data_IF_798977538907
#
_entry.id   IF_798977538907
#
_cell.length_a   1.000
_cell.length_b   1.000
_cell.length_c   1.000
_cell.angle_alpha   90.00
_cell.angle_beta   90.00
_cell.angle_gamma   90.00
#
_symmetry.space_group_name_H-M   'P 1'
#
loop_
_entity.id
_entity.type
_entity.pdbx_description
1 polymer ?
#
# COMPACT_ATOMS: atom_id res chain seq x y z
N UNK A 1 1.51 36.65 14.07
CA UNK A 1 0.07 35.54 13.57
C UNK A 1 -0.31 35.29 15.18
N UNK A 2 -1.70 35.82 15.22
CA UNK A 2 -2.10 34.48 17.04
C UNK A 2 -2.05 33.31 16.76
N UNK A 3 -2.41 31.87 17.28
CA UNK A 3 -2.20 30.62 16.71
C UNK A 3 -3.32 30.81 16.03
N UNK A 4 -4.71 31.48 16.33
CA UNK A 4 -6.32 31.03 16.29
C UNK A 4 -6.26 31.94 14.01
N UNK A 5 -4.99 32.31 13.69
CA UNK A 5 -4.84 33.10 12.64
C UNK A 5 -4.32 32.12 11.77
N UNK A 6 -3.29 30.86 12.37
CA UNK A 6 -2.68 30.50 11.35
C UNK A 6 -3.46 29.50 10.30
N UNK A 7 -3.12 29.40 8.70
CA UNK A 7 -3.51 28.18 8.19
C UNK A 7 -3.27 26.98 8.42
N UNK A 8 -4.27 25.78 8.57
CA UNK A 8 -3.60 24.30 8.82
C UNK A 8 -2.31 24.07 8.75
N UNK A 9 -1.63 24.62 7.51
CA UNK A 9 -0.36 24.54 7.59
C UNK A 9 0.68 24.61 8.13
N UNK A 10 0.19 26.10 8.25
CA UNK A 10 0.95 26.89 9.54
C UNK A 10 0.95 26.27 10.52
N UNK A 11 -0.06 26.01 11.05
CA UNK A 11 -0.29 25.32 12.45
C UNK A 11 0.43 24.08 12.53
N UNK A 12 0.52 23.09 11.62
CA UNK A 12 1.35 21.91 11.72
C UNK A 12 2.62 22.21 11.83
N UNK A 13 3.63 23.24 10.89
CA UNK A 13 4.89 23.67 10.56
C UNK A 13 5.28 24.00 11.98
N UNK A 14 4.35 24.93 13.10
CA UNK A 14 4.66 25.50 14.27
C UNK A 14 4.68 24.26 14.98
N UNK A 15 3.53 23.49 15.44
CA UNK A 15 3.51 22.21 15.88
C UNK A 15 4.57 21.39 15.57
N UNK A 16 5.33 20.78 14.70
CA UNK A 16 6.74 20.23 14.42
C UNK A 16 7.94 21.10 15.22
N UNK A 17 7.90 22.25 14.71
CA UNK A 17 9.13 23.11 15.46
C UNK A 17 8.96 23.02 16.85
N UNK A 18 7.91 23.23 17.17
CA UNK A 18 7.91 23.02 18.78
C UNK A 18 7.94 21.65 19.69
N UNK A 19 8.17 20.65 18.29
CA UNK A 19 8.36 19.31 19.00
C UNK A 19 9.86 19.16 18.99
N UNK A 20 10.48 20.02 17.85
CA UNK A 20 11.60 19.71 17.96
C UNK A 20 12.98 20.78 18.53
N UNK A 21 12.12 21.59 18.92
CA UNK A 21 12.85 22.06 20.04
C UNK A 21 13.18 21.49 21.10
N UNK A 22 12.46 20.72 21.31
CA UNK A 22 12.39 19.71 22.73
C UNK A 22 13.67 18.81 22.71
N UNK A 23 14.35 18.93 21.83
CA UNK A 23 15.42 17.70 21.07
C UNK A 23 15.21 16.54 22.18
N UNK A 24 13.92 15.58 21.43
CA UNK A 24 13.33 14.50 22.22
C UNK A 24 14.23 13.30 21.40
N UNK A 25 13.93 12.28 21.88
CA UNK A 25 15.42 11.22 22.38
C UNK A 25 14.54 10.24 20.82
N UNK A 26 13.04 10.02 21.11
CA UNK A 26 12.54 9.56 19.81
C UNK A 26 11.05 10.48 19.61
N UNK A 27 10.43 10.66 18.09
CA UNK A 27 9.44 11.51 17.62
C UNK A 27 8.49 10.66 17.13
N UNK A 28 7.48 10.68 18.01
CA UNK A 28 6.03 10.29 17.44
C UNK A 28 5.09 11.28 17.02
N UNK A 29 4.53 10.61 16.04
CA UNK A 29 3.82 11.36 14.97
C UNK A 29 2.63 10.45 14.29
N UNK A 30 1.43 11.20 14.87
CA UNK A 30 0.36 10.72 14.14
C UNK A 30 -0.65 11.27 13.24
N UNK A 31 -0.75 10.67 11.98
CA UNK A 31 -1.22 11.14 11.10
C UNK A 31 -0.47 12.97 10.75
N UNK A 32 0.62 12.93 10.35
CA UNK A 32 1.12 14.29 10.19
C UNK A 32 0.89 15.49 8.98
N UNK A 33 0.57 14.74 8.16
CA UNK A 33 0.38 15.05 6.93
C UNK A 33 -1.71 15.51 6.35
N UNK A 34 -2.32 14.44 7.39
CA UNK A 34 -4.00 14.66 7.31
C UNK A 34 -4.86 15.81 7.11
N UNK A 35 -4.20 16.87 7.69
CA UNK A 35 -5.01 18.26 7.87
C UNK A 35 -4.31 18.88 6.08
N UNK A 36 -3.50 18.34 5.48
CA UNK A 36 -3.03 19.68 4.92
C UNK A 36 -3.70 19.05 3.45
N UNK A 37 -3.78 19.62 2.50
CA UNK A 37 -4.12 19.74 0.93
C UNK A 37 -2.85 18.87 -0.07
N UNK A 38 -3.58 18.46 -1.38
CA UNK A 38 -2.48 17.19 -1.84
C UNK A 38 -1.30 18.41 -1.85
N UNK A 39 -1.38 19.87 -2.77
CA UNK A 39 -0.02 20.45 -2.79
C UNK A 39 0.97 20.55 -2.12
N UNK A 40 0.31 21.28 -0.61
CA UNK A 40 0.91 21.29 0.48
C UNK A 40 1.52 20.11 1.00
N UNK A 41 1.27 19.31 1.44
CA UNK A 41 1.53 18.04 1.10
C UNK A 41 2.83 17.45 -0.14
N UNK A 42 2.77 17.79 -1.00
CA UNK A 42 3.58 17.06 -1.89
C UNK A 42 4.99 18.15 -1.85
N UNK A 43 4.94 19.42 -1.36
CA UNK A 43 5.93 20.33 -1.12
C UNK A 43 6.64 19.83 0.47
N UNK A 44 5.78 19.81 1.18
CA UNK A 44 5.99 19.38 2.99
C UNK A 44 6.69 18.29 3.45
N UNK A 45 6.36 16.64 2.33
CA UNK A 45 6.72 15.58 2.62
C UNK A 45 8.34 15.79 2.43
N UNK A 46 9.07 16.61 1.33
CA UNK A 46 10.92 15.83 1.15
C UNK A 46 11.10 16.94 2.07
N UNK A 47 10.58 18.12 2.15
CA UNK A 47 11.28 19.27 3.41
C UNK A 47 11.20 18.65 4.60
N UNK A 48 10.12 17.93 5.02
CA UNK A 48 9.84 17.08 6.50
C UNK A 48 11.04 15.88 6.33
N UNK A 49 11.24 14.95 5.54
CA UNK A 49 12.35 14.12 5.42
C UNK A 49 13.81 14.48 5.38
N UNK A 50 14.19 15.16 5.42
CA UNK A 50 15.26 16.05 5.31
C UNK A 50 15.13 16.43 6.87
N UNK A 51 14.47 17.28 6.94
CA UNK A 51 14.32 17.39 8.42
C UNK A 51 14.83 16.05 9.63
N UNK A 52 13.94 14.87 9.36
CA UNK A 52 14.20 14.04 9.83
C UNK A 52 15.69 13.29 10.05
N UNK A 53 15.86 13.53 8.76
CA UNK A 53 17.71 12.95 8.59
C UNK A 53 18.78 13.71 8.88
N UNK A 54 18.08 15.22 9.30
CA UNK A 54 18.86 16.11 9.90
C UNK A 54 18.85 15.80 11.37
N UNK A 55 17.99 15.55 12.32
CA UNK A 55 17.56 14.80 13.17
C UNK A 55 18.34 13.88 13.99
N UNK A 56 18.55 13.48 13.15
CA UNK A 56 19.74 11.90 13.13
C UNK A 56 19.28 10.69 14.58
N UNK A 57 17.83 11.19 14.74
CA UNK A 57 17.17 9.83 15.86
C UNK A 57 16.26 9.33 15.17
N UNK A 58 15.36 8.50 16.31
CA UNK A 58 14.19 7.63 15.85
C UNK A 58 13.04 8.59 15.71
N UNK A 59 11.72 8.19 14.61
CA UNK A 59 10.89 8.68 14.43
C UNK A 59 9.62 7.43 14.03
N UNK A 60 8.35 7.75 14.99
CA UNK A 60 7.93 6.26 14.24
C UNK A 60 6.52 7.20 14.04
N UNK A 61 6.12 6.83 12.67
CA UNK A 61 5.14 7.67 12.14
C UNK A 61 3.79 6.82 11.92
N UNK A 62 2.68 7.47 12.45
CA UNK A 62 1.00 6.26 11.80
C UNK A 62 1.28 7.11 10.79
N UNK A 63 0.41 6.45 9.57
CA UNK A 63 -0.59 6.94 8.66
C UNK A 63 -1.09 6.14 8.13
N UNK A 64 -1.99 5.84 7.63
CA UNK A 64 -2.89 5.46 6.79
C UNK A 64 -2.74 5.98 5.21
N UNK A 65 -1.18 6.86 4.97
CA UNK A 65 -0.91 6.75 3.84
C UNK A 65 -0.14 5.84 3.55
N UNK A 66 -0.16 4.94 1.90
CA UNK A 66 0.59 4.36 1.77
C UNK A 66 2.15 4.86 1.19
N UNK A 67 1.59 6.08 0.31
CA UNK A 67 2.87 6.85 0.11
C UNK A 67 3.69 7.78 0.87
N UNK A 68 3.39 7.86 1.75
CA UNK A 68 3.33 8.41 3.06
C UNK A 68 4.73 7.73 3.76
N UNK A 69 3.95 6.39 4.03
CA UNK A 69 4.67 5.38 4.48
C UNK A 69 6.19 4.63 3.63
N UNK A 70 5.65 4.53 2.42
CA UNK A 70 7.06 4.02 1.19
C UNK A 70 8.00 5.55 1.20
N UNK A 71 7.55 6.27 1.36
CA UNK A 71 8.64 7.70 0.83
C UNK A 71 9.31 7.89 1.89
N UNK A 72 8.76 7.83 3.45
CA UNK A 72 9.11 8.27 4.50
C UNK A 72 9.92 7.87 5.82
N UNK A 73 9.60 5.85 5.33
CA UNK A 73 9.65 4.93 6.53
C UNK A 73 10.21 3.84 6.00
N UNK A 74 11.31 3.88 7.14
CA UNK A 74 12.92 2.95 6.30
C UNK A 74 12.08 1.31 6.69
N UNK A 75 11.42 1.35 7.46
CA UNK A 75 10.95 0.21 8.26
C UNK A 75 9.30 0.32 8.39
N UNK A 76 8.45 -0.58 8.52
CA UNK A 76 6.86 -0.55 8.12
C UNK A 76 6.72 -1.45 9.17
N UNK A 77 5.30 -1.34 9.91
CA UNK A 77 4.81 -2.53 10.69
C UNK A 77 3.27 -1.94 10.04
N UNK A 78 2.85 -2.97 9.57
CA UNK A 78 1.32 -2.98 9.32
C UNK A 78 0.61 -3.95 10.29
N UNK A 79 -0.70 -2.92 10.60
CA UNK A 79 -1.45 -3.54 11.81
C UNK A 79 -3.00 -3.57 11.67
N UNK A 80 -3.33 -4.84 11.67
CA UNK A 80 -4.99 -5.03 11.75
C UNK A 80 -5.65 -5.56 13.47
N UNK A 81 -6.76 -5.11 13.28
CA UNK A 81 -7.54 -5.01 14.95
C UNK A 81 -6.49 -5.59 16.13
N UNK A 82 -5.59 -4.21 15.96
CA UNK A 82 -5.15 -3.98 17.19
C UNK A 82 -3.49 -5.16 17.33
N UNK A 83 -3.56 -5.70 15.95
CA UNK A 83 -1.96 -6.47 16.21
C UNK A 83 -1.25 -6.43 15.21
N UNK A 84 0.23 -6.15 15.03
CA UNK A 84 0.41 -6.46 14.14
C UNK A 84 0.72 -8.03 12.94
N UNK A 85 0.25 -7.66 12.06
CA UNK A 85 0.35 -8.43 10.52
C UNK A 85 1.07 -8.79 9.77
N UNK A 86 2.38 -7.76 9.60
CA UNK A 86 3.45 -8.09 8.79
C UNK A 86 4.89 -6.63 9.18
N UNK A 87 5.67 -6.69 9.69
CA UNK A 87 6.70 -5.88 9.35
C UNK A 87 7.91 -6.28 8.61
N UNK A 88 8.91 -5.14 8.85
CA UNK A 88 9.98 -5.33 7.88
C UNK A 88 10.56 -4.24 6.75
N UNK A 89 11.53 -3.68 6.46
CA UNK A 89 12.09 -2.54 5.28
C UNK A 89 10.61 -2.82 4.93
N UNK A 90 10.30 -1.24 4.41
CA UNK A 90 9.32 -1.12 3.22
C UNK A 90 9.15 -1.38 2.52
N UNK A 91 10.39 -1.57 1.35
CA UNK A 91 9.85 -2.13 0.47
C UNK A 91 9.67 -3.57 0.44
N UNK A 92 10.54 -4.42 0.97
CA UNK A 92 10.20 -5.38 1.05
C UNK A 92 8.76 -5.94 1.21
N UNK A 93 8.41 -4.92 2.48
CA UNK A 93 6.86 -5.45 2.54
C UNK A 93 5.91 -4.81 1.68
N UNK A 94 6.35 -3.90 1.18
CA UNK A 94 5.66 -3.29 -0.22
C UNK A 94 5.63 -4.89 -1.16
N UNK A 95 6.87 -5.58 -1.66
CA UNK A 95 7.28 -6.58 -2.58
C UNK A 95 6.75 -7.48 -2.59
N UNK A 96 6.41 -8.26 -1.02
CA UNK A 96 5.88 -9.37 -0.61
C UNK A 96 5.18 -8.63 1.09
N UNK A 97 3.75 -8.59 0.66
CA UNK A 97 3.01 -8.40 1.74
C UNK A 97 2.96 -9.35 2.91
N UNK A 98 2.70 -10.86 2.70
CA UNK A 98 2.33 -11.86 3.04
C UNK A 98 1.07 -12.06 3.48
N UNK A 99 0.10 -11.08 4.18
CA UNK A 99 -0.95 -11.02 4.29
C UNK A 99 -1.91 -10.27 3.58
N UNK A 100 -3.27 -10.53 3.48
CA UNK A 100 -4.11 -9.87 3.12
C UNK A 100 -4.26 -8.14 3.08
N UNK A 101 -4.26 -8.34 4.35
CA UNK A 101 -4.81 -6.86 5.46
C UNK A 101 -2.80 -6.11 4.27
N UNK A 102 -1.98 -6.52 4.57
CA UNK A 102 -0.73 -5.69 4.17
C UNK A 102 -0.86 -5.92 2.50
N UNK A 103 -1.62 -6.50 1.55
CA UNK A 103 -0.89 -6.70 0.55
C UNK A 103 -2.43 -5.35 -0.08
N UNK A 104 -3.67 -5.31 0.80
CA UNK A 104 -4.70 -4.57 0.81
C UNK A 104 -3.98 -3.15 0.72
N UNK A 105 -3.43 -2.65 1.95
CA UNK A 105 -3.04 -1.41 2.11
C UNK A 105 -1.61 -1.27 1.41
N UNK A 106 -0.68 -2.15 0.57
CA UNK A 106 0.27 -1.23 -0.03
C UNK A 106 -0.44 -1.52 -1.89
N UNK A 107 -1.42 -1.73 -1.80
CA UNK A 107 -1.97 -1.02 -2.91
C UNK A 107 -2.53 -2.39 -3.93
N UNK A 108 -2.68 -3.76 -3.60
CA UNK A 108 -3.06 -4.96 -4.46
C UNK A 108 -4.95 -4.61 -4.12
N UNK A 109 -5.76 -4.45 -5.25
CA UNK A 109 -6.95 -4.10 -5.27
C UNK A 109 -7.48 -5.70 -5.83
N UNK A 110 -6.55 -6.47 -6.48
CA UNK A 110 -7.38 -8.04 -7.19
C UNK A 110 -6.76 -8.67 -6.20
N UNK A 111 -7.74 -9.24 -5.14
CA UNK A 111 -6.88 -10.09 -4.45
C UNK A 111 -8.03 -11.27 -4.22
N UNK A 112 -8.04 -12.86 -3.84
CA UNK A 112 -9.13 -13.74 -3.63
C UNK A 112 -8.52 -14.46 -3.42
N UNK A 113 -9.75 -15.29 -2.58
CA UNK A 113 -8.91 -16.88 -1.85
C UNK A 113 -8.34 -17.64 -2.66
N UNK A 114 -7.34 -18.42 -2.52
CA UNK A 114 -6.75 -19.41 -3.34
C UNK A 114 -6.13 -20.76 -2.42
N UNK A 115 -6.00 -21.57 -3.16
CA UNK A 115 -5.71 -22.86 -2.75
C UNK A 115 -4.44 -23.53 -3.49
N UNK A 116 -3.59 -24.14 -2.86
CA UNK A 116 -2.41 -24.71 -3.18
C UNK A 116 -2.69 -26.26 -3.73
N UNK A 117 -2.35 -26.49 -5.26
CA UNK A 117 -2.99 -28.09 -5.85
C UNK A 117 -1.45 -28.39 -5.33
N UNK A 118 -0.51 -28.20 -6.51
CA UNK A 118 0.74 -29.05 -5.93
C UNK A 118 2.17 -27.63 -5.50
N UNK A 119 3.20 -28.08 -5.72
CA UNK A 119 4.77 -27.51 -5.75
C UNK A 119 4.54 -26.17 -6.11
N UNK A 120 4.04 -25.99 -6.86
CA UNK A 120 3.55 -24.24 -8.03
C UNK A 120 2.78 -24.10 -8.43
N UNK A 121 1.72 -24.59 -8.35
CA UNK A 121 0.37 -24.73 -9.01
C UNK A 121 -0.88 -23.72 -7.83
N UNK A 122 -1.63 -22.88 -7.99
CA UNK A 122 -2.34 -22.25 -7.16
C UNK A 122 -3.94 -22.48 -7.82
N UNK A 123 -4.96 -22.50 -7.46
CA UNK A 123 -5.93 -22.08 -7.74
C UNK A 123 -6.64 -21.41 -7.08
N UNK A 124 -7.64 -20.25 -7.95
CA UNK A 124 -7.89 -19.71 -7.31
C UNK A 124 -9.87 -19.53 -8.03
N UNK A 125 -10.56 -20.14 -7.31
CA UNK A 125 -11.84 -20.76 -7.88
C UNK A 125 -12.83 -19.42 -8.23
N UNK A 126 -13.14 -18.58 -7.10
CA UNK A 126 -13.99 -17.48 -7.96
C UNK A 126 -13.12 -16.88 -8.90
N UNK A 127 -11.92 -17.16 -9.54
CA UNK A 127 -11.72 -16.20 -10.71
C UNK A 127 -11.90 -17.60 -11.97
N UNK A 128 -12.06 -18.85 -11.14
CA UNK A 128 -12.43 -20.12 -12.28
C UNK A 128 -10.68 -20.11 -12.82
N UNK A 129 -9.38 -19.91 -12.05
CA UNK A 129 -8.35 -19.91 -12.71
C UNK A 129 -7.47 -20.72 -12.18
N UNK A 130 -6.16 -21.21 -12.63
CA UNK A 130 -4.55 -21.80 -11.86
C UNK A 130 -3.84 -21.33 -12.53
N UNK A 131 -2.92 -20.75 -11.00
CA UNK A 131 -1.83 -20.35 -11.75
C UNK A 131 -0.44 -21.19 -11.74
N UNK A 132 0.34 -20.39 -12.03
CA UNK A 132 1.89 -21.30 -11.93
C UNK A 132 2.97 -19.91 -11.42
N UNK A 133 3.38 -20.64 -10.53
CA UNK A 133 4.66 -19.56 -9.53
C UNK A 133 5.57 -19.95 -10.18
N UNK A 134 6.58 -18.77 -10.31
CA UNK A 134 7.91 -19.29 -10.57
C UNK A 134 8.80 -19.71 -9.07
N UNK A 135 8.08 -19.55 -8.12
CA UNK A 135 8.74 -20.04 -6.49
C UNK A 135 7.60 -21.41 -5.90
N UNK A 136 8.04 -22.21 -5.23
CA UNK A 136 7.25 -22.82 -4.33
C UNK A 136 6.40 -22.24 -3.91
N UNK A 137 4.81 -22.54 -3.62
CA UNK A 137 4.04 -22.03 -3.37
C UNK A 137 3.98 -22.77 -1.58
N UNK A 138 3.34 -21.66 -0.38
CA UNK A 138 3.77 -21.92 1.00
C UNK A 138 2.62 -23.26 0.94
N UNK A 139 2.57 -23.78 1.54
CA UNK A 139 1.44 -24.88 2.13
C UNK A 139 0.56 -23.97 2.92
N UNK A 140 0.31 -22.90 3.59
CA UNK A 140 -0.32 -21.80 4.50
C UNK A 140 -1.06 -21.03 3.84
N UNK A 141 -0.91 -21.24 2.22
CA UNK A 141 -1.65 -20.41 1.13
C UNK A 141 -3.31 -19.90 1.35
N UNK A 142 -4.01 -18.94 1.55
CA UNK A 142 -5.22 -19.12 1.80
C UNK A 142 -5.75 -17.97 0.74
N UNK A 143 -5.08 -17.12 -0.03
CA UNK A 143 -4.87 -15.90 -0.94
C UNK A 143 -3.95 -15.84 -1.80
N UNK A 144 -4.41 -15.35 -3.04
CA UNK A 144 -3.35 -14.42 -3.88
C UNK A 144 -4.20 -13.40 -4.41
N UNK A 145 -2.91 -11.96 -4.99
CA UNK A 145 -3.06 -11.00 -5.01
C UNK A 145 -2.59 -10.74 -6.13
N UNK A 146 -2.94 -9.98 -7.40
CA UNK A 146 -2.48 -9.59 -8.22
C UNK A 146 -2.43 -7.73 -8.38
N UNK A 147 -1.50 -7.57 -8.54
CA UNK A 147 -1.09 -5.78 -8.59
C UNK A 147 -1.68 -5.75 -10.16
N UNK A 148 -2.28 -4.23 -10.46
CA UNK A 148 -2.75 -4.30 -11.57
C UNK A 148 -1.46 -4.16 -12.78
N UNK A 149 -0.70 -3.32 -12.30
CA UNK A 149 0.70 -3.09 -13.39
C UNK A 149 1.47 -4.62 -13.84
N UNK A 150 0.67 -5.77 -13.01
CA UNK A 150 1.65 -6.82 -13.59
C UNK A 150 0.64 -7.60 -15.01
N UNK A 151 -0.40 -7.00 -15.00
CA UNK A 151 -1.20 -7.68 -16.60
C UNK A 151 -0.37 -7.26 -17.81
N UNK A 152 0.00 -8.03 -18.60
CA UNK A 152 0.35 -7.71 -19.51
C UNK A 152 -0.73 -8.62 -21.00
N UNK A 153 -1.05 -7.98 -21.60
CA UNK A 153 -1.67 -8.90 -22.82
C UNK A 153 -0.81 -9.72 -23.84
N UNK A 154 0.41 -9.32 -23.46
CA UNK A 154 1.52 -10.70 -24.16
C UNK A 154 2.57 -11.06 -23.37
N UNK A 155 1.70 -11.47 -21.77
CA UNK A 155 2.09 -12.83 -20.81
C UNK A 155 2.68 -13.85 -21.54
N UNK A 156 3.58 -14.39 -21.21
CA UNK A 156 4.14 -15.87 -22.02
C UNK A 156 3.63 -17.05 -21.20
N UNK A 157 3.37 -16.50 -19.61
CA UNK A 157 2.57 -17.98 -18.65
C UNK A 157 1.14 -16.98 -17.86
N UNK A 158 0.84 -17.96 -17.50
CA UNK A 158 -0.65 -17.71 -16.74
C UNK A 158 -1.71 -16.77 -17.88
N UNK A 159 -1.62 -17.02 -18.95
CA UNK A 159 -2.55 -16.67 -19.64
C UNK A 159 -3.86 -16.97 -19.36
N UNK A 160 -4.92 -15.77 -19.59
CA UNK A 160 -6.36 -16.37 -19.52
C UNK A 160 -7.38 -15.38 -20.40
N UNK A 161 -8.39 -15.75 -20.96
CA UNK A 161 -9.31 -14.87 -21.75
C UNK A 161 -10.34 -14.31 -20.70
N UNK A 162 -10.54 -12.92 -21.19
CA UNK A 162 -10.85 -11.85 -20.13
C UNK A 162 -12.28 -11.48 -20.90
N UNK A 163 -13.21 -10.92 -20.48
CA UNK A 163 -14.26 -10.58 -20.79
C UNK A 163 -14.14 -8.64 -20.24
N UNK A 164 -14.55 -7.75 -21.56
CA UNK A 164 -14.60 -6.52 -20.90
C UNK A 164 -15.63 -6.43 -20.02
N UNK A 165 -15.87 -4.82 -19.55
CA UNK A 165 -17.27 -5.18 -18.62
C UNK A 165 -16.79 -3.64 -18.49
N UNK A 166 -16.02 -2.59 -18.47
CA UNK A 166 -15.78 -0.82 -18.31
C UNK A 166 -14.72 -0.97 -18.32
N UNK A 167 -14.54 0.66 -18.32
CA UNK A 167 -13.48 1.21 -17.66
C UNK A 167 -13.54 2.68 -16.98
N UNK A 168 -12.47 3.08 -16.08
CA UNK A 168 -12.35 4.38 -15.33
C UNK A 168 -11.80 5.17 -15.89
N UNK A 169 -11.91 6.09 -16.19
CA UNK A 169 -11.17 7.40 -16.51
C UNK A 169 -10.31 7.89 -15.09
N UNK A 170 -8.64 8.06 -14.73
CA UNK A 170 -8.43 9.02 -14.16
C UNK A 170 -7.25 9.79 -14.43
N UNK A 171 -7.05 10.54 -13.93
CA UNK A 171 -6.20 12.04 -14.39
C UNK A 171 -5.17 10.92 -15.49
N UNK A 172 -4.52 10.53 -14.76
CA UNK A 172 -2.98 10.23 -15.69
C UNK A 172 -3.25 8.52 -16.04
N UNK A 173 -4.28 7.47 -15.66
CA UNK A 173 -4.42 6.11 -16.28
C UNK A 173 -6.17 5.91 -16.88
N UNK A 174 -6.07 4.93 -16.92
CA UNK A 174 -7.09 4.12 -17.55
C UNK A 174 -7.56 2.75 -16.48
N UNK A 175 -8.17 2.73 -15.78
CA UNK A 175 -8.24 1.33 -15.07
C UNK A 175 -9.65 0.63 -15.98
N UNK A 176 -9.25 -0.31 -16.48
CA UNK A 176 -9.65 -1.61 -16.93
C UNK A 176 -10.10 -2.31 -16.00
N UNK A 177 -11.54 -2.50 -16.67
CA UNK A 177 -12.59 -3.37 -15.69
C UNK A 177 -12.79 -4.27 -16.57
N UNK A 178 -12.59 -5.89 -16.49
CA UNK A 178 -12.70 -6.86 -16.95
C UNK A 178 -13.39 -8.41 -15.88
N UNK A 179 -13.85 -9.26 -16.47
CA UNK A 179 -13.95 -10.94 -15.95
C UNK A 179 -13.03 -11.58 -16.30
N UNK A 180 -12.89 -12.60 -15.66
CA UNK A 180 -12.01 -13.78 -16.11
C UNK A 180 -13.45 -14.94 -16.90
N UNK A 181 -13.09 -15.49 -17.52
CA UNK A 181 -14.24 -16.65 -18.52
C UNK A 181 -14.76 -17.19 -17.55
N UNK A 182 -14.33 -17.72 -16.39
CA UNK A 182 -14.83 -18.76 -15.48
C UNK A 182 -15.18 -18.06 -14.57
N UNK A 183 -15.05 -16.82 -13.95
CA UNK A 183 -15.33 -16.23 -12.81
C UNK A 183 -17.09 -16.17 -12.25
N UNK A 184 -16.51 -16.63 -11.00
CA UNK A 184 -18.30 -16.53 -10.56
C UNK A 184 -18.89 -15.25 -10.44
N UNK A 185 -20.16 -15.32 -10.97
CA UNK A 185 -21.02 -14.10 -11.41
C UNK A 185 -21.06 -13.15 -10.26
N UNK A 186 -21.46 -13.24 -8.77
CA UNK A 186 -20.92 -12.94 -7.26
C UNK A 186 -19.25 -11.88 -7.14
N UNK A 187 -18.70 -12.43 -8.20
CA UNK A 187 -17.15 -11.98 -7.96
C UNK A 187 -16.91 -10.44 -9.05
N UNK A 188 -16.82 -9.39 -7.87
CA UNK A 188 -16.22 -8.05 -8.84
C UNK A 188 -15.29 -8.50 -9.67
N UNK A 189 -15.82 -7.72 -10.82
CA UNK A 189 -14.72 -7.23 -11.87
C UNK A 189 -13.10 -6.70 -11.73
#
# INVERSE_FOLDING_TARGET
LRPAQLSGGQAQRVALARMLMNEPRLLLLDEPFSALDSHLRDQLQPQFLDLLRSYGRQAVLVTHSRDEAYHLCGQLCVMENGRTVRDGATKAVFADPRSEAAARLTGCKNITPARKIDERTVEAPAWGLRFTSAQPVPDDLCAIGLRAHYFHARAAANRASVQWVGELEERFEWILLFRYAGQDENTPP
#
